data_IF_630620410845
#
_entry.id   IF_630620410845
#
_cell.length_a   1.000
_cell.length_b   1.000
_cell.length_c   1.000
_cell.angle_alpha   90.00
_cell.angle_beta   90.00
_cell.angle_gamma   90.00
#
_symmetry.space_group_name_H-M   'P 1'
#
loop_
_entity.id
_entity.type
_entity.pdbx_description
1 polymer ?
#
# COMPACT_ATOMS: atom_id res chain seq x y z
N UNK A 1 -11.13 9.61 9.76
CA UNK A 1 -9.22 9.58 8.66
C UNK A 1 -9.64 10.00 7.47
N UNK A 2 -8.68 10.72 6.87
CA UNK A 2 -8.52 10.61 5.58
C UNK A 2 -8.11 9.41 5.00
N UNK A 3 -8.39 10.02 3.67
CA UNK A 3 -7.70 8.67 2.67
C UNK A 3 -6.30 8.34 2.93
N UNK A 4 -5.40 9.51 3.08
CA UNK A 4 -4.44 8.98 2.98
C UNK A 4 -3.80 8.49 4.42
N UNK A 5 -4.43 8.73 5.24
CA UNK A 5 -4.42 8.10 6.43
C UNK A 5 -4.32 6.68 6.38
N UNK A 6 -5.90 6.18 5.78
CA UNK A 6 -6.42 5.08 5.38
C UNK A 6 -4.97 4.18 4.67
N UNK A 7 -4.63 5.05 3.45
CA UNK A 7 -3.73 4.36 2.70
C UNK A 7 -2.22 4.06 3.10
N UNK A 8 -1.82 4.64 3.97
CA UNK A 8 -0.86 5.27 4.72
C UNK A 8 -0.60 3.66 5.89
N UNK A 9 -1.57 3.66 6.09
CA UNK A 9 -2.05 2.28 7.19
C UNK A 9 -2.07 0.96 6.78
N UNK A 10 -3.19 0.76 5.40
CA UNK A 10 -2.60 -0.24 4.49
C UNK A 10 -1.90 -0.87 4.10
N UNK A 11 -1.03 0.49 3.76
CA UNK A 11 0.45 0.10 2.81
C UNK A 11 1.59 -0.39 3.70
N UNK A 12 1.38 0.00 5.32
CA UNK A 12 2.38 -0.66 6.13
C UNK A 12 1.61 -2.06 6.46
N UNK A 13 0.98 -2.36 6.71
CA UNK A 13 0.06 -3.38 6.87
C UNK A 13 0.61 -5.25 5.87
N UNK A 14 1.06 -4.10 4.81
CA UNK A 14 1.46 -5.02 3.08
C UNK A 14 2.56 -4.95 3.39
N UNK A 15 3.22 -6.44 2.42
CA UNK A 15 4.75 -6.47 2.22
C UNK A 15 5.26 -5.27 1.58
N UNK A 16 4.33 -4.51 0.57
CA UNK A 16 4.78 -3.43 0.17
C UNK A 16 5.29 -2.27 0.70
N UNK A 17 5.23 -2.69 2.16
CA UNK A 17 6.19 -0.95 3.10
C UNK A 17 7.84 -1.49 2.84
N UNK A 18 8.32 -2.48 2.55
CA UNK A 18 9.36 -3.13 2.39
C UNK A 18 10.21 -3.25 1.01
N UNK A 19 8.92 -3.39 -0.12
CA UNK A 19 8.82 -3.21 -1.01
C UNK A 19 8.14 -2.66 -2.08
N UNK A 20 8.77 -1.59 -2.46
CA UNK A 20 8.13 -0.51 -3.06
C UNK A 20 7.82 -0.70 -4.57
N UNK A 21 9.03 -1.39 -5.30
CA UNK A 21 9.17 -2.11 -6.17
C UNK A 21 7.94 -2.85 -6.35
N UNK A 22 7.53 -3.99 -5.56
CA UNK A 22 6.07 -4.78 -5.86
C UNK A 22 5.20 -4.46 -5.98
N UNK A 23 5.17 -3.20 -5.10
CA UNK A 23 3.55 -2.33 -5.51
C UNK A 23 2.95 -1.89 -6.44
N UNK A 24 4.33 -0.99 -7.30
CA UNK A 24 3.92 -0.59 -8.43
C UNK A 24 4.35 -1.49 -9.72
N UNK A 25 4.80 -2.46 -9.50
CA UNK A 25 4.25 -4.27 -10.21
C UNK A 25 2.78 -4.42 -10.18
N UNK A 26 2.27 -4.32 -8.93
CA UNK A 26 0.85 -4.76 -8.86
C UNK A 26 0.12 -3.83 -9.24
N UNK A 27 0.04 -2.43 -9.15
CA UNK A 27 -0.75 -1.15 -9.86
C UNK A 27 -0.53 -1.40 -11.71
N UNK A 28 0.43 -1.99 -12.27
CA UNK A 28 0.86 -2.08 -13.55
C UNK A 28 -0.01 -3.32 -13.54
N UNK A 29 -0.14 -4.51 -13.36
CA UNK A 29 -0.83 -5.42 -13.28
C UNK A 29 -2.06 -5.23 -13.42
N UNK A 30 -2.76 -4.17 -12.64
CA UNK A 30 -3.87 -4.01 -12.29
C UNK A 30 -4.58 -2.81 -13.59
N UNK A 31 -3.52 -2.04 -14.68
CA UNK A 31 -3.68 -1.52 -15.56
C UNK A 31 -2.79 0.06 -14.96
N UNK A 32 -3.01 0.15 -13.95
CA UNK A 32 -2.61 1.81 -13.43
C UNK A 32 -1.14 1.77 -13.55
N UNK A 33 -0.36 3.26 -14.05
CA UNK A 33 0.96 3.45 -14.13
C UNK A 33 1.15 4.30 -12.77
N UNK A 34 1.94 4.14 -12.06
CA UNK A 34 2.27 4.64 -10.61
C UNK A 34 3.62 5.00 -10.28
N UNK A 35 4.11 5.95 -9.86
CA UNK A 35 5.57 6.22 -9.45
C UNK A 35 5.66 6.14 -7.72
N UNK A 36 7.20 5.84 -7.27
CA UNK A 36 7.51 5.82 -5.84
C UNK A 36 7.62 7.21 -5.49
N UNK A 37 7.22 8.04 -5.97
CA UNK A 37 6.95 9.50 -5.49
C UNK A 37 5.53 9.93 -5.70
N UNK A 38 4.69 9.40 -6.04
CA UNK A 38 3.08 9.46 -5.78
C UNK A 38 3.31 8.43 -4.43
N UNK A 39 3.40 7.64 -4.84
CA UNK A 39 3.19 6.25 -3.38
C UNK A 39 3.84 7.00 -2.27
N UNK A 40 4.56 7.90 -2.37
CA UNK A 40 5.43 8.29 -1.21
C UNK A 40 4.10 10.20 -1.03
N UNK A 41 3.98 10.39 -1.68
CA UNK A 41 3.14 11.42 -1.76
C UNK A 41 1.74 10.97 -0.67
N UNK A 42 1.13 10.00 -1.27
CA UNK A 42 -0.21 9.18 -0.32
C UNK A 42 0.53 9.03 0.88
N UNK A 43 1.03 8.61 1.31
CA UNK A 43 1.66 8.27 2.72
C UNK A 43 1.78 9.24 3.69
N UNK A 44 1.75 10.72 2.71
CA UNK A 44 1.40 11.60 3.81
C UNK A 44 0.60 12.11 4.16
N UNK A 45 0.01 12.71 5.43
CA UNK A 45 -0.98 13.23 6.12
C UNK A 45 -1.59 14.50 4.79
N UNK A 46 -2.79 14.34 4.58
CA UNK A 46 -3.52 15.24 3.75
C UNK A 46 -3.65 16.25 4.07
N UNK A 47 -3.06 17.59 3.49
CA UNK A 47 -3.39 19.06 3.28
C UNK A 47 -1.68 19.52 3.68
N UNK A 48 -1.15 18.91 3.52
CA UNK A 48 0.84 19.50 3.17
C UNK A 48 0.98 19.87 1.86
N UNK A 49 1.84 20.58 1.83
CA UNK A 49 2.47 20.97 0.66
C UNK A 49 3.06 19.40 -0.89
N UNK A 50 3.31 18.39 0.59
CA UNK A 50 3.92 17.73 -0.17
C UNK A 50 3.15 16.26 0.18
N UNK A 51 1.92 16.71 0.34
CA UNK A 51 0.51 15.19 0.01
C UNK A 51 0.29 15.22 -1.44
N UNK A 52 -0.48 14.41 -1.50
CA UNK A 52 -1.41 14.09 -2.89
C UNK A 52 -2.68 13.67 -2.24
N UNK A 53 -3.85 13.99 -2.52
CA UNK A 53 -4.92 13.01 -2.30
C UNK A 53 -4.35 11.33 -2.96
N UNK A 54 -4.74 10.29 -2.47
CA UNK A 54 -4.87 9.11 -3.07
C UNK A 54 -6.06 8.78 -3.28
N UNK A 55 -5.82 8.56 -5.03
CA UNK A 55 -7.19 8.04 -5.58
C UNK A 55 -7.43 7.03 -5.30
N UNK A 56 -9.35 6.76 -5.72
CA UNK A 56 -10.13 5.24 -5.38
C UNK A 56 -9.31 4.25 -5.95
N UNK A 57 -8.82 4.30 -6.96
CA UNK A 57 -8.29 2.52 -7.46
C UNK A 57 -7.20 2.24 -6.92
N UNK A 58 -6.24 3.00 -6.17
CA UNK A 58 -5.64 2.59 -5.24
C UNK A 58 -6.17 1.66 -4.50
N UNK A 59 -7.54 1.97 -3.62
CA UNK A 59 -8.36 1.47 -2.76
C UNK A 59 -8.76 -0.26 -3.23
N UNK A 60 -9.48 0.20 -4.49
CA UNK A 60 -9.44 -1.29 -4.90
C UNK A 60 -8.52 -2.51 -5.55
N UNK A 61 -7.78 -1.49 -5.92
CA UNK A 61 -5.73 -2.51 -6.14
C UNK A 61 -5.29 -3.05 -4.89
N UNK A 62 -5.83 -2.23 -4.02
CA UNK A 62 -4.65 -2.93 -1.94
C UNK A 62 -6.11 -3.76 -1.49
N UNK A 63 -7.37 -3.50 -1.76
CA UNK A 63 -8.50 -4.58 -1.49
C UNK A 63 -8.50 -5.65 -2.24
N UNK A 64 -8.38 -5.58 -3.38
CA UNK A 64 -8.53 -6.86 -4.18
C UNK A 64 -7.08 -7.92 -4.22
N UNK A 65 -6.48 -7.53 -4.09
CA UNK A 65 -4.88 -7.99 -3.70
C UNK A 65 -5.43 -8.56 -2.12
N UNK A 66 -5.96 -7.55 -1.21
CA UNK A 66 -6.12 -8.66 0.40
C UNK A 66 -6.45 -9.30 0.52
N UNK A 67 -8.12 -9.42 -0.35
CA UNK A 67 -9.14 -10.41 -0.45
C UNK A 67 -8.58 -11.72 -1.37
N UNK A 68 -7.66 -11.70 -2.14
CA UNK A 68 -7.18 -12.71 -3.06
C UNK A 68 -6.31 -13.79 -2.01
N UNK A 69 -4.99 -12.98 -1.42
CA UNK A 69 -4.52 -13.37 -0.42
C UNK A 69 -5.33 -14.12 0.55
N UNK A 70 -6.25 -13.53 1.55
CA UNK A 70 -7.11 -14.14 2.41
C UNK A 70 -7.81 -15.45 1.81
N UNK A 71 -8.36 -15.25 0.70
CA UNK A 71 -9.15 -16.69 -0.24
C UNK A 71 -8.00 -17.59 -0.36
N UNK A 72 -6.52 -17.40 -0.73
CA UNK A 72 -5.30 -18.56 -0.49
C UNK A 72 -4.78 -18.63 0.77
N UNK A 73 -5.72 -18.23 1.99
CA UNK A 73 -4.95 -18.62 3.14
C UNK A 73 -3.11 -18.07 3.40
N UNK A 74 -3.41 -16.97 2.39
CA UNK A 74 -1.75 -16.43 2.72
C UNK A 74 -1.53 -14.73 3.75
N UNK A 75 -0.41 -15.38 4.50
CA UNK A 75 -0.58 -13.93 5.54
C UNK A 75 -0.25 -12.44 4.80
N UNK A 76 -0.79 -11.50 5.17
CA UNK A 76 -1.31 -10.17 4.66
C UNK A 76 0.36 -9.45 5.67
N UNK A 77 -0.12 -9.60 6.89
CA UNK A 77 1.07 -9.08 7.94
C UNK A 77 2.62 -9.26 7.66
N UNK A 78 3.83 -8.99 7.00
CA UNK A 78 4.81 -9.43 7.53
C UNK A 78 5.38 -10.01 9.04
N UNK A 79 5.51 -10.89 9.26
CA UNK A 79 6.18 -11.86 10.12
C UNK A 79 7.13 -10.54 11.11
N UNK A 80 6.79 -10.26 11.96
CA UNK A 80 7.76 -9.34 12.44
C UNK A 80 8.68 -10.82 13.46
N UNK A 81 10.22 -10.97 12.36
CA UNK A 81 10.81 -12.04 13.09
C UNK A 81 11.32 -11.43 14.48
N UNK A 82 10.86 -11.62 15.70
CA UNK A 82 11.27 -11.51 17.16
C UNK A 82 12.79 -12.04 16.86
N UNK A 83 14.04 -11.04 16.30
CA UNK A 83 15.53 -10.88 16.95
C UNK A 83 15.50 -10.99 18.60
N UNK A 84 15.02 -12.67 18.64
CA UNK A 84 16.04 -12.79 20.35
C UNK A 84 17.33 -12.30 20.46
N UNK A 85 17.32 -11.57 21.10
CA UNK A 85 18.99 -10.46 21.67
C UNK A 85 18.98 -11.70 23.11
#
# INVERSE_FOLDING_TARGET
MDKNTIFAKLFRLTPFSYDIPSFIELMAKSGYSVTKSQINCWQRREGTEKSRPVPDFVFEVIFSYLFERKVKGLEIIPRFEEKNE
#
